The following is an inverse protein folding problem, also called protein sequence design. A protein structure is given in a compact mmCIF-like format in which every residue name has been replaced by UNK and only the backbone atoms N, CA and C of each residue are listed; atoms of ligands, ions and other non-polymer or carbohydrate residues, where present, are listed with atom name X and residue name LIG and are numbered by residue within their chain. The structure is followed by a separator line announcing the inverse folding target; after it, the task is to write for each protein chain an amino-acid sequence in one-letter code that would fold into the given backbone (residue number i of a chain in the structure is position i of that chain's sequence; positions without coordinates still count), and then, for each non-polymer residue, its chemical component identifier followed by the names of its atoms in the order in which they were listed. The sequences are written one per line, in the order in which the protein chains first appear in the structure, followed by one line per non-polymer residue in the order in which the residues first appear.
data_IF_048905250144
#
_entry.id   IF_048905250144
#
_cell.length_a   1.000
_cell.length_b   1.000
_cell.length_c   1.000
_cell.angle_alpha   90.00
_cell.angle_beta   90.00
_cell.angle_gamma   90.00
#
_symmetry.space_group_name_H-M   'P 1'
#
loop_
_entity.id
_entity.type
_entity.pdbx_description
1 polymer ?
#
# COMPACT_ATOMS: atom_id res chain seq x y z
N UNK A 1 24.14 4.24 -0.40
CA UNK A 1 23.10 3.56 -0.58
C UNK A 1 21.92 2.59 0.33
N UNK A 2 21.31 3.56 0.61
CA UNK A 2 20.38 2.92 2.00
C UNK A 2 19.51 1.79 1.68
N UNK A 3 19.49 0.88 2.41
CA UNK A 3 18.74 -0.79 2.21
C UNK A 3 17.59 -0.83 3.50
N UNK A 4 16.16 -0.51 3.13
CA UNK A 4 15.41 -0.41 3.66
C UNK A 4 14.52 -1.60 3.55
N UNK A 5 13.65 -1.65 4.68
CA UNK A 5 12.74 -3.04 4.41
C UNK A 5 11.20 -2.22 4.81
N UNK A 6 9.97 -2.33 4.19
CA UNK A 6 8.62 -2.14 4.47
C UNK A 6 8.63 -3.00 6.13
N UNK A 7 9.31 -3.15 7.06
CA UNK A 7 8.65 -3.32 8.84
C UNK A 7 8.47 -1.95 9.51
N UNK A 8 7.74 -2.64 9.93
CA UNK A 8 7.63 -1.70 11.04
C UNK A 8 8.45 -0.86 11.40
N UNK A 9 8.96 0.59 11.80
CA UNK A 9 7.71 1.69 11.22
C UNK A 9 7.17 2.19 10.08
N UNK A 10 8.00 1.35 9.26
CA UNK A 10 8.15 1.92 7.27
C UNK A 10 7.03 1.13 6.78
N UNK A 11 5.89 0.03 7.85
CA UNK A 11 4.80 -0.54 7.43
C UNK A 11 3.98 0.50 6.30
N UNK A 12 3.57 1.32 6.30
CA UNK A 12 2.90 2.21 5.31
C UNK A 12 3.80 3.55 4.37
N UNK A 13 5.00 2.72 4.49
CA UNK A 13 6.10 3.45 3.00
C UNK A 13 5.36 3.15 1.89
N UNK A 14 5.30 3.70 0.87
CA UNK A 14 4.60 2.86 -0.85
C UNK A 14 5.75 3.85 -1.88
N UNK A 15 6.87 2.86 -1.63
CA UNK A 15 7.82 3.81 -2.55
C UNK A 15 7.32 3.68 -4.33
N UNK A 16 7.93 4.15 -4.88
CA UNK A 16 7.87 4.18 -6.21
C UNK A 16 9.44 3.22 -6.34
N UNK A 17 9.00 2.30 -7.05
CA UNK A 17 10.45 0.88 -7.01
C UNK A 17 10.69 0.76 -8.49
N UNK A 18 11.69 0.19 -9.11
CA UNK A 18 11.83 -0.32 -10.29
C UNK A 18 12.17 -1.63 -9.80
N UNK A 19 11.52 -2.62 -10.35
CA UNK A 19 11.52 -4.09 -10.29
C UNK A 19 11.94 -4.71 -11.14
N UNK A 20 11.43 -6.22 -11.16
CA UNK A 20 12.12 -7.60 -11.85
C UNK A 20 11.45 -8.15 -12.45
N UNK A 21 10.38 -7.82 -12.39
CA UNK A 21 8.97 -8.82 -12.79
C UNK A 21 8.74 -9.76 -11.98
N UNK A 22 9.47 -10.16 -10.50
CA UNK A 22 9.42 -11.54 -9.32
C UNK A 22 8.33 -10.28 -8.63
N UNK A 23 7.96 -9.31 -8.84
CA UNK A 23 7.53 -8.70 -7.84
C UNK A 23 5.71 -8.64 -7.64
N UNK A 24 5.44 -9.36 -6.66
CA UNK A 24 3.86 -9.70 -7.08
C UNK A 24 2.72 -8.52 -7.67
N UNK A 25 1.49 -8.67 -8.65
CA UNK A 25 1.17 -7.59 -8.75
C UNK A 25 0.47 -6.85 -8.05
N UNK A 26 -0.71 -6.19 -8.76
CA UNK A 26 -1.83 -4.87 -7.70
C UNK A 26 -2.83 -5.95 -7.71
N UNK A 27 -4.10 -6.23 -6.93
CA UNK A 27 -5.00 -7.28 -6.95
C UNK A 27 -6.00 -6.32 -7.43
N UNK A 28 -6.65 -6.53 -9.04
CA UNK A 28 -7.62 -5.91 -9.53
C UNK A 28 -8.71 -6.36 -8.64
N UNK A 29 -9.11 -6.91 -7.47
CA UNK A 29 -10.45 -6.91 -6.99
C UNK A 29 -9.89 -5.26 -5.96
N UNK A 30 -9.08 -4.69 -5.53
CA UNK A 30 -9.46 -3.27 -4.92
C UNK A 30 -9.43 -1.97 -6.28
N UNK A 31 -9.98 -1.57 -6.16
CA UNK A 31 -10.36 -0.04 -6.82
C UNK A 31 -9.39 0.99 -6.53
N UNK A 32 -9.12 1.80 -7.51
CA UNK A 32 -8.21 3.52 -7.05
C UNK A 32 -9.45 4.25 -6.24
N UNK A 33 -10.56 3.67 -6.60
CA UNK A 33 -11.96 4.50 -5.92
C UNK A 33 -11.71 4.62 -4.11
N UNK A 34 -11.65 3.44 -3.83
CA UNK A 34 -11.60 2.83 -2.32
C UNK A 34 -10.29 3.09 -1.78
N UNK A 35 -9.40 2.98 -2.58
CA UNK A 35 -8.13 3.09 -1.98
C UNK A 35 -7.33 1.93 -1.13
N UNK A 36 -6.17 2.56 -0.72
CA UNK A 36 -5.05 1.29 -0.17
C UNK A 36 -5.19 -0.27 -1.49
N UNK A 37 -4.95 -0.09 -2.50
CA UNK A 37 -4.94 -0.88 -3.69
C UNK A 37 -3.69 -0.61 -3.61
N UNK A 38 -2.52 -0.76 -3.64
CA UNK A 38 -1.38 -0.35 -3.53
C UNK A 38 -0.25 -1.37 -1.72
N UNK A 39 -1.25 -1.01 -1.38
CA UNK A 39 -0.90 -1.34 0.35
C UNK A 39 -1.15 -3.18 0.50
N UNK A 40 -1.63 -3.41 -0.19
CA UNK A 40 -1.54 -5.34 -0.27
C UNK A 40 -0.42 -5.82 -0.79
N UNK A 41 0.06 -5.18 -2.10
CA UNK A 41 1.29 -5.80 -3.10
C UNK A 41 2.20 -5.44 -2.22
N UNK A 42 2.53 -4.48 -1.25
CA UNK A 42 3.46 -3.94 -0.46
C UNK A 42 3.82 -4.60 0.74
N UNK A 43 2.68 -5.33 1.72
CA UNK A 43 2.45 -6.32 2.39
C UNK A 43 3.11 -7.41 1.89
N UNK A 44 2.38 -8.13 0.58
CA UNK A 44 3.26 -9.18 0.41
C UNK A 44 4.35 -9.49 -0.31
N UNK A 45 5.16 -7.85 -0.17
CA UNK A 45 6.63 -7.78 -0.47
C UNK A 45 7.24 -7.70 0.83
N UNK A 46 6.82 -7.28 1.57
CA UNK A 46 7.31 -7.34 3.37
C UNK A 46 7.37 -8.86 3.98
N UNK A 47 5.99 -9.72 3.50
CA UNK A 47 5.91 -11.39 3.76
C UNK A 47 6.84 -11.67 3.36
N UNK A 48 7.35 -11.54 1.72
CA UNK A 48 8.44 -12.42 0.87
C UNK A 48 9.78 -11.53 1.35
N UNK A 49 10.13 -10.71 2.22
CA UNK A 49 11.69 -10.61 2.26
C UNK A 49 11.86 -9.25 1.46
N UNK A 50 11.34 -8.90 0.67
CA UNK A 50 12.12 -7.84 0.02
C UNK A 50 12.70 -6.67 0.36
N UNK A 51 13.84 -6.44 -0.05
CA UNK A 51 14.30 -5.29 0.08
C UNK A 51 14.31 -3.90 -0.67
N UNK A 52 14.43 -2.96 -0.28
CA UNK A 52 14.12 -1.58 -1.34
C UNK A 52 15.43 -1.02 -0.79
N UNK A 53 16.35 -0.69 -2.60
CA UNK A 53 17.52 0.08 -2.56
C UNK A 53 17.20 1.46 -2.58
N UNK A 54 17.21 2.17 -2.04
CA UNK A 54 17.46 3.53 -2.23
C UNK A 54 18.48 4.11 -3.06
N UNK A 55 18.28 4.60 -4.06
CA UNK A 55 19.39 5.04 -5.25
C UNK A 55 19.16 6.80 -4.59
N UNK A 56 18.10 7.59 -4.39
CA UNK A 56 18.60 8.89 -3.75
C UNK A 56 17.21 9.19 -2.63
N UNK A 57 17.56 10.16 -2.06
CA UNK A 57 16.18 10.72 -1.28
C UNK A 57 15.21 11.75 -1.65
N UNK A 58 14.37 11.15 -3.18
CA UNK A 58 14.19 11.90 -3.53
C UNK A 58 12.40 11.62 -2.95
N UNK A 59 11.46 12.33 -2.87
CA UNK A 59 10.00 12.05 -3.10
C UNK A 59 8.78 12.95 -3.82
N UNK A 60 8.46 11.88 -4.19
CA UNK A 60 7.42 12.75 -5.05
C UNK A 60 5.89 13.31 -4.14
N UNK A 61 5.68 14.39 -4.57
CA UNK A 61 4.32 15.11 -4.21
C UNK A 61 3.34 15.33 -5.53
N UNK A 62 2.04 15.30 -5.21
CA UNK A 62 1.23 15.15 -6.49
C UNK A 62 0.70 16.96 -6.45
N UNK A 63 0.52 17.26 -7.10
CA UNK A 63 0.05 18.93 -7.11
C UNK A 63 -1.80 18.52 -6.47
N UNK A 64 -2.03 19.13 -5.93
CA UNK A 64 -1.48 20.42 -5.33
C UNK A 64 -0.77 20.64 -4.34
N UNK A 65 -0.17 19.59 -4.01
CA UNK A 65 0.44 19.11 -2.54
C UNK A 65 0.25 18.21 -1.75
N UNK A 66 0.51 17.94 -0.20
CA UNK A 66 -0.10 16.97 0.36
C UNK A 66 -1.68 17.44 0.88
N UNK A 67 -2.35 16.77 0.43
CA UNK A 67 -3.89 16.66 0.64
C UNK A 67 -4.15 16.69 1.88
N UNK A 68 -4.80 18.00 2.68
CA UNK A 68 -4.83 18.03 4.20
C UNK A 68 -6.39 17.37 4.57
N UNK A 69 -7.22 17.08 5.32
CA UNK A 69 -8.15 16.94 5.29
C UNK A 69 -9.51 17.80 5.69
N UNK A 70 -9.13 19.18 5.34
CA UNK A 70 -9.46 20.58 5.29
C UNK A 70 -10.39 20.83 3.84
N UNK A 71 -9.02 20.15 3.06
CA UNK A 71 -9.07 20.08 1.72
C UNK A 71 -10.17 19.76 0.66
N UNK A 72 -10.97 18.56 1.11
CA UNK A 72 -12.23 18.34 0.50
C UNK A 72 -13.55 18.41 1.03
N UNK A 73 -14.43 19.28 0.76
CA UNK A 73 -16.51 18.61 1.40
C UNK A 73 -16.74 17.03 1.90
N UNK A 74 -17.22 17.40 2.80
CA UNK A 74 -17.42 15.72 3.06
C UNK A 74 -18.33 15.38 2.01
N UNK A 75 -18.75 16.36 1.46
CA UNK A 75 -20.05 16.28 0.18
C UNK A 75 -19.10 15.54 -1.33
N UNK A 76 -18.10 16.33 -1.14
CA UNK A 76 -17.39 15.65 -2.85
C UNK A 76 -16.78 13.96 -2.61
N UNK A 77 -16.32 14.10 -1.28
CA UNK A 77 -15.86 12.88 -1.15
C UNK A 77 -16.84 11.34 -0.91
N UNK A 78 -18.00 12.46 -0.36
CA UNK A 78 -19.69 10.87 -0.11
C UNK A 78 -19.71 9.49 -0.91
N UNK A 79 -19.36 10.30 -2.08
CA UNK A 79 -19.11 8.97 -3.61
C UNK A 79 -18.73 8.05 -3.29
N UNK A 80 -17.32 8.11 -2.65
CA UNK A 80 -16.52 7.18 -2.26
C UNK A 80 -16.41 6.06 -1.77
N UNK A 81 -17.66 6.49 -0.59
CA UNK A 81 -17.68 5.45 0.57
C UNK A 81 -18.03 4.06 0.18
N UNK A 82 -19.16 3.84 -0.84
CA UNK A 82 -18.89 2.42 -0.94
C UNK A 82 -18.02 1.91 -1.64
N UNK A 83 -17.00 2.57 -2.52
CA UNK A 83 -16.17 1.87 -2.96
C UNK A 83 -14.84 1.60 -1.79
N UNK A 84 -14.52 2.02 -0.63
CA UNK A 84 -14.01 2.40 0.26
C UNK A 84 -14.29 1.47 1.23
N UNK A 85 -15.54 1.25 1.63
CA UNK A 85 -16.95 -0.15 2.49
C UNK A 85 -15.82 -1.06 1.63
N UNK A 86 -16.11 -1.32 0.25
CA UNK A 86 -15.58 -2.80 -0.67
C UNK A 86 -14.63 -3.01 -0.76
N UNK A 87 -13.20 -1.71 -0.74
CA UNK A 87 -12.11 -2.23 -0.51
C UNK A 87 -11.82 -2.53 0.80
N UNK A 88 -12.65 -2.57 2.06
CA UNK A 88 -11.94 -2.54 3.30
C UNK A 88 -12.69 -4.26 3.67
N UNK A 89 -13.47 -4.82 3.11
CA UNK A 89 -14.16 -5.80 2.90
C UNK A 89 -13.15 -7.12 2.14
N UNK A 90 -12.94 -6.64 0.91
CA UNK A 90 -11.62 -7.36 -0.13
C UNK A 90 -10.20 -7.43 0.61
N UNK A 91 -9.84 -6.33 0.87
CA UNK A 91 -8.66 -5.43 2.16
C UNK A 91 -8.29 -6.81 3.17
N UNK A 92 -9.48 -7.37 4.07
CA UNK A 92 -9.44 -8.18 4.36
C UNK A 92 -9.19 -9.56 4.35
N UNK A 93 -9.76 -9.52 3.05
CA UNK A 93 -10.02 -11.11 2.62
C UNK A 93 -8.52 -11.51 1.83
N UNK A 94 -7.78 -10.60 1.51
CA UNK A 94 -6.45 -10.54 0.06
C UNK A 94 -5.44 -10.96 1.53
N UNK A 95 -5.45 -9.66 2.79
CA UNK A 95 -4.76 -9.72 3.65
C UNK A 95 -4.76 -11.06 4.41
N UNK A 96 -6.05 -11.93 4.86
CA UNK A 96 -5.86 -12.96 5.48
C UNK A 96 -5.37 -14.10 4.54
N UNK A 97 -5.54 -14.43 3.48
CA UNK A 97 -4.75 -15.28 2.17
C UNK A 97 -3.23 -15.20 2.03
N UNK A 98 -3.18 -14.14 2.26
CA UNK A 98 -1.59 -13.58 2.10
C UNK A 98 -0.88 -13.91 3.56
N UNK A 99 -1.58 -14.02 4.46
CA UNK A 99 -1.04 -14.51 5.67
C UNK A 99 -0.67 -15.84 5.98
N UNK A 100 -1.66 -16.44 5.21
CA UNK A 100 -2.45 -18.03 4.96
C UNK A 100 -1.00 -18.72 4.27
N UNK A 101 -0.47 -18.55 3.31
CA UNK A 101 0.19 -18.30 2.03
C UNK A 101 1.87 -17.95 2.48
N UNK A 102 2.29 -17.11 3.05
CA UNK A 102 3.32 -16.86 3.17
C UNK A 102 3.98 -17.08 4.81
N UNK A 103 3.02 -17.11 5.85
CA UNK A 103 2.92 -17.11 7.38
C UNK A 103 2.24 -15.55 7.73
N UNK A 104 3.32 -15.19 9.43
CA UNK A 104 2.86 -14.78 10.25
C UNK A 104 3.95 -14.16 10.56
N UNK A 105 4.42 -12.87 9.85
CA UNK A 105 5.67 -11.84 10.38
C UNK A 105 5.23 -10.84 11.25
N UNK A 106 5.24 -10.30 12.38
CA UNK A 106 5.11 -9.39 13.05
C UNK A 106 5.54 -8.29 12.76
N UNK A 107 6.55 -8.20 12.04
CA UNK A 107 7.63 -6.89 11.69
C UNK A 107 6.48 -6.55 10.05
N UNK A 108 5.85 -7.30 9.65
CA UNK A 108 5.23 -6.71 8.31
C UNK A 108 3.40 -6.54 8.79
N UNK A 109 3.54 -5.38 9.16
CA UNK A 109 2.19 -4.37 9.64
C UNK A 109 1.52 -4.35 8.86
N UNK A 110 0.16 -4.31 8.87
CA UNK A 110 -0.45 -3.62 7.88
C UNK A 110 -1.20 -2.39 8.05
#
# INVERSE_FOLDING_TARGET
MLVVRREFPYHRWEPVYIGTNKEPLYSELLTWEGQQDKMTQMNEMCLMGYRFVILDGAFLVHVPGIKRKTDLSLDLAAWRRPHERHNIEVYHSITRRMIHKYGTNTRCKI
#
